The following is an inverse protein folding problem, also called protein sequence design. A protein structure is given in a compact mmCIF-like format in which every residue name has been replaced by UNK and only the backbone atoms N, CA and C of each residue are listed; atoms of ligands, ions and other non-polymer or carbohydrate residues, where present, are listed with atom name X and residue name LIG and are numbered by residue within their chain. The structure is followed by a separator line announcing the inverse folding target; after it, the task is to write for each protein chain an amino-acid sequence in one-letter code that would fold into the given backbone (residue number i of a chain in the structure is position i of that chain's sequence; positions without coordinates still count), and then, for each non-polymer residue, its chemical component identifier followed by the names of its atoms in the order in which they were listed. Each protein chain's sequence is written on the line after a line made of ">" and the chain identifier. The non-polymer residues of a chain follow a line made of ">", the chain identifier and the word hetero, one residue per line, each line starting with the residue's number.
data_IF_938442575139
#
_entry.id   IF_938442575139
#
_cell.length_a   1.000
_cell.length_b   1.000
_cell.length_c   1.000
_cell.angle_alpha   90.00
_cell.angle_beta   90.00
_cell.angle_gamma   90.00
#
_symmetry.space_group_name_H-M   'P 1'
#
loop_
_entity.id
_entity.type
_entity.pdbx_description
1 polymer ?
#
# COMPACT_ATOMS: atom_id res chain seq x y z
N UNK A 1 -4.68 -45.94 -15.40
CA UNK A 1 -4.53 -44.70 -13.84
C UNK A 1 -6.38 -44.23 -14.07
N UNK A 2 -6.86 -44.37 -13.04
CA UNK A 2 -8.07 -43.74 -13.25
C UNK A 2 -7.97 -42.17 -13.12
N UNK A 3 -9.34 -41.14 -13.57
CA UNK A 3 -9.40 -40.14 -13.79
C UNK A 3 -9.06 -39.15 -12.43
N UNK A 4 -9.68 -39.83 -10.99
CA UNK A 4 -9.56 -39.48 -9.99
C UNK A 4 -8.16 -39.50 -9.22
N UNK A 5 -7.45 -40.13 -9.87
CA UNK A 5 -6.02 -40.13 -8.93
C UNK A 5 -5.28 -39.58 -9.82
N UNK A 6 -4.91 -39.23 -11.46
CA UNK A 6 -4.69 -37.75 -12.09
C UNK A 6 -4.99 -36.87 -11.47
N UNK A 7 -6.36 -36.33 -11.05
CA UNK A 7 -6.66 -35.35 -10.47
C UNK A 7 -5.82 -34.60 -9.20
N UNK A 8 -4.98 -35.58 -8.36
CA UNK A 8 -4.70 -35.90 -7.15
C UNK A 8 -3.39 -34.55 -7.36
N UNK A 9 -3.51 -34.84 -8.90
CA UNK A 9 -1.80 -34.14 -9.05
C UNK A 9 -2.23 -32.78 -9.42
N UNK A 10 -2.88 -32.18 -9.56
CA UNK A 10 -4.06 -30.75 -10.08
C UNK A 10 -4.78 -30.49 -9.21
N UNK A 11 -4.35 -29.24 -8.49
CA UNK A 11 -5.31 -28.20 -7.88
C UNK A 11 -6.62 -28.21 -8.26
N UNK A 12 -7.06 -27.84 -9.22
CA UNK A 12 -7.76 -27.59 -10.16
C UNK A 12 -8.77 -28.82 -9.75
N UNK A 13 -8.34 -29.94 -10.71
CA UNK A 13 -9.48 -31.03 -10.79
C UNK A 13 -9.82 -31.18 -9.36
N UNK A 14 -8.86 -31.38 -8.21
CA UNK A 14 -9.15 -32.34 -7.37
C UNK A 14 -9.80 -31.26 -6.37
N UNK A 15 -9.75 -29.82 -6.75
CA UNK A 15 -11.48 -28.86 -6.20
C UNK A 15 -12.45 -29.68 -6.62
N UNK A 16 -12.70 -29.53 -8.28
CA UNK A 16 -13.69 -30.07 -8.73
C UNK A 16 -14.29 -31.25 -8.33
N UNK A 17 -13.40 -32.30 -8.09
CA UNK A 17 -13.84 -33.60 -7.89
C UNK A 17 -14.87 -33.30 -6.80
N UNK A 18 -14.21 -32.67 -5.94
CA UNK A 18 -14.65 -32.40 -4.39
C UNK A 18 -16.00 -31.68 -4.03
N UNK A 19 -15.67 -30.35 -5.00
CA UNK A 19 -16.79 -29.42 -4.52
C UNK A 19 -18.18 -29.62 -5.80
N UNK A 20 -17.95 -29.87 -7.06
CA UNK A 20 -18.41 -30.08 -7.78
C UNK A 20 -18.19 -30.65 -9.24
N UNK A 21 -18.57 -32.12 -8.40
CA UNK A 21 -18.21 -33.94 -8.98
C UNK A 21 -19.09 -33.29 -10.68
N UNK A 22 -20.51 -32.96 -10.47
CA UNK A 22 -21.37 -32.84 -11.90
C UNK A 22 -20.21 -32.45 -12.67
N UNK A 23 -19.26 -31.16 -12.42
CA UNK A 23 -18.68 -30.84 -13.50
C UNK A 23 -17.69 -31.11 -14.32
N UNK A 24 -16.96 -32.29 -13.60
CA UNK A 24 -16.41 -33.29 -14.31
C UNK A 24 -16.55 -34.16 -15.61
N UNK A 25 -15.97 -33.44 -16.79
CA UNK A 25 -15.95 -34.49 -18.19
C UNK A 25 -16.13 -35.65 -17.22
N UNK A 26 -17.32 -36.67 -18.06
CA UNK A 26 -16.94 -37.94 -18.41
C UNK A 26 -16.09 -38.65 -19.85
N UNK A 27 -15.92 -37.88 -20.31
CA UNK A 27 -14.35 -38.29 -21.24
C UNK A 27 -13.14 -37.55 -20.40
N UNK A 28 -12.16 -38.44 -20.74
CA UNK A 28 -10.95 -37.99 -20.85
C UNK A 28 -10.60 -36.63 -22.01
N UNK A 29 -10.28 -35.29 -21.75
CA UNK A 29 -9.45 -34.43 -22.28
C UNK A 29 -10.68 -33.32 -22.78
N UNK A 30 -12.05 -33.83 -22.79
CA UNK A 30 -13.20 -32.73 -22.43
C UNK A 30 -12.81 -31.62 -21.51
N UNK A 31 -13.36 -30.34 -21.61
CA UNK A 31 -13.07 -29.46 -20.98
C UNK A 31 -14.16 -29.49 -19.42
N UNK A 32 -14.22 -28.98 -18.24
CA UNK A 32 -14.88 -29.18 -17.35
C UNK A 32 -15.81 -28.29 -17.46
N UNK A 33 -17.38 -28.29 -17.00
CA UNK A 33 -18.61 -27.13 -17.17
C UNK A 33 -18.43 -26.68 -15.94
N UNK A 34 -19.71 -25.94 -16.21
CA UNK A 34 -19.74 -24.74 -15.18
C UNK A 34 -19.78 -25.14 -13.68
N UNK A 35 -19.36 -24.46 -12.34
CA UNK A 35 -19.14 -24.77 -11.07
C UNK A 35 -20.92 -25.17 -10.84
N UNK A 36 -21.27 -26.42 -10.36
CA UNK A 36 -22.67 -26.97 -10.37
C UNK A 36 -22.17 -27.86 -8.85
N UNK A 37 -21.95 -26.99 -7.75
CA UNK A 37 -22.11 -26.85 -6.33
C UNK A 37 -23.34 -26.43 -5.59
N UNK A 38 -23.51 -26.92 -4.49
CA UNK A 38 -24.93 -26.99 -3.63
C UNK A 38 -24.62 -25.26 -3.15
N UNK A 39 -23.39 -24.75 -2.76
CA UNK A 39 -23.34 -23.97 -1.93
C UNK A 39 -21.91 -23.17 -2.73
N UNK A 40 -21.04 -22.14 -2.04
CA UNK A 40 -20.04 -21.24 -2.68
C UNK A 40 -19.04 -21.30 -1.66
N UNK A 41 -18.14 -22.50 -2.05
CA UNK A 41 -16.93 -22.52 -0.89
C UNK A 41 -16.04 -21.80 -0.67
N UNK A 42 -16.30 -20.66 -1.36
CA UNK A 42 -15.27 -19.38 -1.60
C UNK A 42 -15.90 -18.21 -0.59
N UNK A 43 -16.98 -18.34 -0.20
CA UNK A 43 -17.88 -17.54 0.52
C UNK A 43 -17.99 -17.91 2.06
N UNK A 44 -17.23 -17.07 3.07
CA UNK A 44 -18.01 -17.09 4.09
C UNK A 44 -19.15 -17.73 4.60
N UNK A 45 -19.32 -18.67 5.58
CA UNK A 45 -20.74 -19.27 5.70
C UNK A 45 -20.99 -18.71 6.93
N UNK A 46 -22.18 -18.87 7.40
CA UNK A 46 -23.10 -18.43 8.89
C UNK A 46 -23.46 -20.03 9.30
N UNK A 47 -22.74 -20.95 10.31
CA UNK A 47 -23.06 -22.12 10.78
C UNK A 47 -24.47 -22.40 11.43
N UNK A 48 -25.17 -21.12 11.64
CA UNK A 48 -26.27 -21.15 12.29
C UNK A 48 -27.24 -20.16 11.79
N UNK A 49 -28.42 -19.37 11.57
CA UNK A 49 -29.19 -18.40 11.38
C UNK A 49 -29.11 -17.63 12.51
N UNK A 50 -28.87 -18.09 13.09
CA UNK A 50 -28.97 -17.56 14.67
C UNK A 50 -27.31 -17.11 15.22
N UNK A 51 -26.63 -17.66 14.77
CA UNK A 51 -25.32 -17.29 15.29
C UNK A 51 -24.40 -15.92 15.11
N UNK A 52 -24.05 -15.44 15.61
CA UNK A 52 -23.36 -13.62 15.93
C UNK A 52 -21.82 -13.97 15.27
N UNK A 53 -21.37 -15.05 14.71
CA UNK A 53 -20.31 -15.19 14.27
C UNK A 53 -20.05 -15.37 12.46
N UNK A 54 -19.34 -14.93 11.58
CA UNK A 54 -19.58 -15.80 10.11
C UNK A 54 -18.34 -16.73 10.17
N UNK A 55 -18.64 -18.08 9.68
CA UNK A 55 -17.14 -18.84 9.47
C UNK A 55 -16.15 -18.38 8.39
N UNK A 56 -14.95 -18.55 8.09
CA UNK A 56 -13.94 -18.50 7.48
C UNK A 56 -14.66 -19.30 6.25
N UNK A 57 -14.52 -19.02 4.74
CA UNK A 57 -14.60 -19.43 3.05
C UNK A 57 -13.39 -20.40 3.38
N UNK A 58 -14.25 -22.04 3.03
CA UNK A 58 -13.48 -23.19 3.25
C UNK A 58 -11.97 -23.11 2.49
N UNK A 59 -11.95 -22.24 1.69
CA UNK A 59 -10.67 -22.14 0.54
C UNK A 59 -10.88 -20.78 1.29
N UNK A 60 -9.06 -20.68 1.54
CA UNK A 60 -8.71 -19.54 1.69
C UNK A 60 -8.33 -18.75 0.50
N UNK A 61 -8.34 -17.43 0.62
CA UNK A 61 -7.91 -16.31 -0.26
C UNK A 61 -7.17 -16.94 -1.23
N UNK A 62 -5.45 -17.05 -0.50
CA UNK A 62 -4.38 -17.38 -1.66
C UNK A 62 -4.75 -18.75 -2.12
N UNK A 63 -5.68 -20.06 -1.88
CA UNK A 63 -5.97 -20.53 -2.85
C UNK A 63 -6.91 -20.67 -3.80
N UNK A 64 -7.94 -19.26 -3.50
CA UNK A 64 -9.05 -19.19 -3.90
C UNK A 64 -7.85 -18.74 -5.37
N UNK A 65 -7.13 -17.63 -5.41
CA UNK A 65 -6.26 -17.11 -6.38
C UNK A 65 -5.55 -18.26 -6.94
N UNK A 66 -5.12 -18.96 -6.57
CA UNK A 66 -4.25 -20.26 -7.04
C UNK A 66 -5.37 -21.25 -8.02
N UNK A 67 -6.23 -21.45 -7.68
CA UNK A 67 -7.21 -22.12 -8.49
C UNK A 67 -7.16 -21.28 -9.98
N UNK A 68 -8.09 -20.00 -9.65
CA UNK A 68 -7.91 -19.29 -10.81
C UNK A 68 -7.28 -19.47 -12.02
N UNK A 69 -5.70 -19.05 -11.20
CA UNK A 69 -4.70 -19.06 -12.07
C UNK A 69 -4.22 -20.37 -12.84
N UNK A 70 -4.86 -21.54 -12.18
CA UNK A 70 -4.90 -22.57 -12.77
C UNK A 70 -5.23 -22.79 -13.91
N UNK A 71 -7.00 -22.66 -13.47
CA UNK A 71 -7.69 -22.30 -14.67
C UNK A 71 -7.73 -21.28 -15.54
N UNK A 72 -7.17 -20.49 -15.70
CA UNK A 72 -6.63 -19.33 -16.37
C UNK A 72 -5.29 -19.87 -17.27
N UNK A 73 -4.68 -20.55 -16.71
CA UNK A 73 -3.32 -21.07 -17.22
C UNK A 73 -3.67 -22.41 -18.31
N UNK A 74 -5.03 -22.83 -17.84
CA UNK A 74 -5.79 -24.13 -19.07
C UNK A 74 -6.64 -23.23 -19.59
N UNK A 75 -7.00 -22.23 -19.71
CA UNK A 75 -8.07 -21.59 -21.15
C UNK A 75 -8.87 -22.03 -20.63
N UNK A 76 -9.29 -22.43 -19.03
CA UNK A 76 -10.82 -22.43 -18.65
C UNK A 76 -11.80 -21.14 -18.56
N UNK A 77 -13.08 -21.31 -19.09
CA UNK A 77 -13.82 -20.26 -18.72
C UNK A 77 -14.00 -20.01 -17.60
N UNK A 78 -14.55 -18.56 -16.50
CA UNK A 78 -14.08 -18.24 -15.39
C UNK A 78 -15.41 -18.86 -14.60
N UNK A 79 -16.36 -19.01 -14.94
CA UNK A 79 -17.70 -20.27 -14.64
C UNK A 79 -17.28 -21.61 -13.99
N UNK A 80 -16.27 -22.03 -14.73
CA UNK A 80 -15.89 -23.60 -13.55
C UNK A 80 -15.51 -23.13 -12.35
N UNK A 81 -15.20 -22.11 -11.66
CA UNK A 81 -14.92 -21.60 -10.37
C UNK A 81 -16.29 -20.95 -9.58
N UNK A 82 -16.68 -21.24 -8.58
CA UNK A 82 -17.48 -20.22 -8.36
C UNK A 82 -17.16 -19.05 -8.02
N UNK A 83 -18.10 -17.67 -8.00
CA UNK A 83 -17.94 -16.71 -8.02
C UNK A 83 -17.21 -16.26 -6.21
N UNK A 84 -15.99 -15.26 -6.50
CA UNK A 84 -15.18 -15.02 -5.19
C UNK A 84 -15.18 -14.07 -4.91
N UNK A 85 -15.24 -13.30 -3.41
CA UNK A 85 -15.40 -12.42 -2.85
C UNK A 85 -14.35 -11.01 -3.57
N UNK A 86 -13.01 -11.36 -3.25
CA UNK A 86 -11.97 -10.59 -3.54
C UNK A 86 -11.65 -10.28 -5.02
N UNK A 87 -12.30 -11.09 -5.60
CA UNK A 87 -12.31 -10.85 -7.25
C UNK A 87 -13.73 -10.43 -7.52
N UNK A 88 -13.75 -9.06 -7.05
CA UNK A 88 -14.84 -7.99 -7.98
C UNK A 88 -14.36 -8.10 -9.64
N UNK A 89 -15.77 -9.05 -10.22
CA UNK A 89 -15.39 -9.10 -11.81
C UNK A 89 -14.40 -8.03 -12.82
N UNK A 90 -13.24 -8.44 -12.54
CA UNK A 90 -12.00 -8.11 -14.17
C UNK A 90 -13.00 -8.82 -15.22
N UNK A 91 -14.07 -9.17 -15.22
CA UNK A 91 -14.50 -9.96 -16.56
C UNK A 91 -14.98 -8.96 -17.54
N UNK A 92 -14.03 -7.31 -18.10
CA UNK A 92 -14.11 -6.86 -18.45
C UNK A 92 -12.78 -6.50 -19.39
N UNK A 93 -12.23 -6.71 -20.60
CA UNK A 93 -10.67 -7.08 -20.92
C UNK A 93 -10.70 -5.29 -20.67
N UNK A 94 -11.54 -4.31 -20.61
CA UNK A 94 -11.29 -2.91 -20.07
C UNK A 94 -11.07 -2.45 -18.44
N UNK A 95 -11.19 -3.44 -17.71
CA UNK A 95 -10.62 -3.21 -16.48
C UNK A 95 -9.58 -2.97 -15.89
N UNK A 96 -8.88 -2.21 -16.91
CA UNK A 96 -7.64 -0.90 -16.42
C UNK A 96 -7.10 -1.48 -15.23
N UNK A 97 -6.14 -2.20 -15.04
CA UNK A 97 -4.45 -1.20 -14.30
C UNK A 97 -5.08 0.62 -14.02
N UNK A 98 -4.98 0.62 -12.56
CA UNK A 98 -5.39 2.14 -12.23
C UNK A 98 -4.56 2.85 -13.24
N UNK A 99 -3.63 2.89 -13.50
CA UNK A 99 -2.72 3.36 -14.14
C UNK A 99 -3.03 3.20 -15.81
N UNK A 100 -4.02 2.45 -16.27
CA UNK A 100 -4.63 2.17 -17.49
C UNK A 100 -5.63 3.41 -17.85
N UNK A 101 -6.19 3.70 -16.44
CA UNK A 101 -7.41 4.66 -16.62
C UNK A 101 -6.73 6.44 -16.80
N UNK A 102 -5.37 6.26 -16.75
CA UNK A 102 -4.91 7.73 -17.01
C UNK A 102 -4.78 7.93 -18.62
N UNK A 103 -5.07 9.35 -19.50
CA UNK A 103 -4.41 9.74 -20.11
C UNK A 103 -3.18 9.42 -20.68
N UNK A 104 -2.85 9.35 -22.52
CA UNK A 104 -1.46 9.21 -22.51
C UNK A 104 -0.43 9.91 -22.10
N UNK A 105 -1.40 11.81 -22.20
CA UNK A 105 -0.41 12.74 -22.05
C UNK A 105 0.26 12.39 -20.61
N UNK A 106 -1.37 12.05 -19.77
CA UNK A 106 -1.07 12.09 -17.81
C UNK A 106 0.23 10.77 -17.72
N UNK A 107 0.03 9.63 -18.48
CA UNK A 107 1.35 8.83 -18.31
C UNK A 107 3.03 9.33 -18.05
N UNK A 108 2.72 10.53 -18.95
CA UNK A 108 4.44 11.24 -19.53
C UNK A 108 4.32 12.51 -18.72
N UNK A 109 4.65 11.90 -16.93
CA UNK A 109 4.55 13.22 -16.04
C UNK A 109 6.75 12.65 -15.94
N UNK A 110 7.30 12.77 -16.69
CA UNK A 110 8.60 12.55 -16.13
C UNK A 110 8.85 13.42 -14.55
N UNK A 111 9.65 12.27 -14.10
CA UNK A 111 10.31 12.61 -12.77
C UNK A 111 11.42 13.32 -13.09
N UNK A 112 11.53 14.63 -12.42
CA UNK A 112 12.75 15.72 -12.64
C UNK A 112 13.27 15.58 -10.83
N UNK A 113 13.99 15.77 -11.11
CA UNK A 113 15.35 15.81 -9.61
C UNK A 113 15.09 17.45 -9.02
N UNK A 114 13.99 18.18 -9.17
CA UNK A 114 13.93 19.57 -8.41
C UNK A 114 12.57 19.65 -7.99
N UNK A 115 11.89 18.51 -7.66
CA UNK A 115 10.63 18.52 -7.24
C UNK A 115 10.58 17.70 -5.43
N UNK A 116 10.81 18.73 -4.85
CA UNK A 116 10.54 18.13 -3.12
C UNK A 116 9.17 17.32 -2.71
N UNK A 117 8.89 16.21 -2.41
CA UNK A 117 7.14 16.21 -2.19
C UNK A 117 6.59 16.94 -1.64
N UNK A 118 5.72 17.69 -1.99
CA UNK A 118 4.41 17.79 -1.13
C UNK A 118 3.82 19.03 -1.60
N UNK A 119 3.87 19.46 -2.69
CA UNK A 119 2.84 20.87 -3.63
C UNK A 119 2.18 19.89 -5.14
N UNK A 120 2.33 18.95 -5.70
CA UNK A 120 2.00 18.27 -6.66
C UNK A 120 0.64 17.79 -6.47
N UNK A 121 0.30 16.96 -5.22
CA UNK A 121 -1.11 16.14 -5.41
C UNK A 121 -2.34 17.14 -4.71
N UNK A 122 -2.03 18.57 -4.27
CA UNK A 122 -2.95 19.59 -4.13
C UNK A 122 -3.35 20.35 -5.29
N UNK A 123 -2.45 20.60 -5.87
CA UNK A 123 -2.63 21.32 -7.33
C UNK A 123 -3.05 20.40 -8.32
N UNK A 124 -3.43 19.26 -8.26
CA UNK A 124 -3.31 18.31 -9.69
C UNK A 124 -5.29 17.97 -9.46
N UNK A 125 -5.94 18.24 -8.01
CA UNK A 125 -7.09 17.70 -8.14
C UNK A 125 -7.41 16.66 -8.43
N UNK A 126 -6.39 15.76 -7.93
CA UNK A 126 -6.44 14.20 -7.83
C UNK A 126 -7.64 13.65 -6.71
N UNK A 127 -8.67 12.91 -7.06
CA UNK A 127 -9.16 12.37 -5.41
C UNK A 127 -8.36 11.49 -4.77
N UNK A 128 -8.12 11.60 -3.55
CA UNK A 128 -7.86 11.39 -2.39
C UNK A 128 -8.69 9.53 -2.25
N UNK A 129 -7.84 8.33 -2.88
CA UNK A 129 -8.46 7.27 -2.30
C UNK A 129 -7.56 6.57 -1.51
N UNK A 130 -8.50 5.41 -0.90
CA UNK A 130 -8.06 4.77 0.64
C UNK A 130 -7.89 5.45 1.92
N UNK A 131 -6.93 5.41 2.57
CA UNK A 131 -6.24 5.55 4.04
C UNK A 131 -6.00 7.18 4.07
N UNK A 132 -6.00 8.11 3.16
CA UNK A 132 -5.78 9.38 2.72
C UNK A 132 -7.16 10.11 2.69
N UNK A 133 -8.45 9.19 2.49
CA UNK A 133 -9.27 10.23 2.19
C UNK A 133 -9.72 10.39 3.25
N UNK A 134 -9.84 11.96 2.85
CA UNK A 134 -10.39 12.92 4.38
C UNK A 134 -9.49 13.62 4.89
N UNK A 135 -8.30 13.16 4.80
CA UNK A 135 -6.94 13.95 5.96
C UNK A 135 -7.01 15.53 5.07
N UNK A 136 -7.27 16.30 5.59
CA UNK A 136 -6.58 17.62 5.12
C UNK A 136 -5.01 18.34 5.52
N UNK A 137 -4.31 18.02 4.37
CA UNK A 137 -2.89 18.68 4.36
C UNK A 137 -1.88 17.66 3.98
N UNK A 138 -0.90 17.52 3.95
CA UNK A 138 0.22 17.24 3.23
C UNK A 138 0.22 15.78 3.75
N UNK A 139 0.50 14.51 3.32
CA UNK A 139 0.07 13.07 3.46
C UNK A 139 0.90 12.55 4.41
N UNK A 140 2.22 13.59 4.88
CA UNK A 140 3.54 13.12 5.75
C UNK A 140 3.50 13.71 7.22
N UNK A 141 3.60 13.85 8.43
CA UNK A 141 3.66 14.29 9.38
C UNK A 141 4.72 15.17 9.70
N UNK A 142 5.83 14.76 8.57
CA UNK A 142 7.34 15.10 8.65
C UNK A 142 8.05 14.58 9.82
N UNK A 143 9.49 14.60 9.85
CA UNK A 143 10.59 13.97 10.74
C UNK A 143 10.68 15.19 11.92
N UNK A 144 10.33 15.40 13.20
CA UNK A 144 10.58 16.12 14.11
C UNK A 144 11.31 17.31 13.82
N UNK A 145 12.53 17.00 13.21
CA UNK A 145 14.00 18.27 12.84
C UNK A 145 13.36 19.19 11.57
N UNK A 146 12.30 18.38 10.45
CA UNK A 146 11.82 19.20 9.32
C UNK A 146 10.50 20.37 10.04
N UNK A 147 9.92 19.66 11.38
CA UNK A 147 8.83 20.99 11.80
C UNK A 147 9.16 21.55 12.55
N UNK A 148 10.74 21.08 13.24
CA UNK A 148 11.62 22.42 14.32
C UNK A 148 12.32 23.47 13.38
N UNK A 149 12.28 23.45 12.16
CA UNK A 149 13.12 23.95 11.06
C UNK A 149 13.13 25.33 11.33
N UNK A 150 12.04 25.81 11.51
CA UNK A 150 11.61 27.35 10.92
C UNK A 150 12.14 27.61 12.39
N UNK A 151 11.82 27.60 13.69
CA UNK A 151 12.07 27.58 14.90
C UNK A 151 13.74 27.77 15.57
N UNK A 152 14.47 26.79 14.79
CA UNK A 152 15.45 26.71 15.18
C UNK A 152 16.19 27.85 14.74
N UNK A 153 15.81 27.97 13.19
CA UNK A 153 16.22 29.17 12.29
C UNK A 153 16.20 30.46 12.89
N UNK A 154 15.08 30.64 13.75
CA UNK A 154 14.29 31.67 13.80
C UNK A 154 15.26 32.43 15.48
N UNK A 155 15.07 30.97 16.21
CA UNK A 155 16.24 31.28 17.44
C UNK A 155 17.79 31.13 17.59
N UNK A 156 18.20 30.80 16.54
CA UNK A 156 19.30 31.23 15.35
C UNK A 156 19.68 32.55 15.41
N UNK A 157 18.78 33.42 14.77
CA UNK A 157 18.95 34.77 13.99
C UNK A 157 18.83 35.62 15.24
N UNK A 158 18.04 35.47 16.01
CA UNK A 158 18.09 36.12 17.71
C UNK A 158 19.49 35.83 18.21
N UNK A 159 20.11 34.94 18.42
CA UNK A 159 21.23 34.63 18.85
C UNK A 159 22.37 35.82 18.23
N UNK A 160 22.15 35.56 16.70
CA UNK A 160 23.24 36.31 16.35
C UNK A 160 23.19 37.35 16.25
N UNK A 161 21.85 37.92 16.45
CA UNK A 161 21.29 39.44 16.54
C UNK A 161 22.15 40.67 17.33
N UNK A 162 22.19 39.65 18.46
CA UNK A 162 23.41 40.45 19.82
C UNK A 162 24.80 39.40 20.08
N UNK A 163 25.42 39.09 18.97
CA UNK A 163 26.46 38.15 19.28
C UNK A 163 27.64 39.06 19.45
N UNK A 164 27.59 40.06 18.25
CA UNK A 164 28.65 41.36 18.23
C UNK A 164 28.91 42.09 19.20
N UNK A 165 27.57 42.76 20.02
CA UNK A 165 27.67 43.44 21.47
C UNK A 165 28.07 42.34 22.51
N UNK A 166 27.59 41.12 22.48
CA UNK A 166 28.29 39.95 23.56
C UNK A 166 30.09 40.17 23.39
N UNK A 167 30.49 40.17 22.00
CA UNK A 167 31.66 39.98 21.82
C UNK A 167 32.27 40.88 21.90
N UNK A 168 32.11 42.42 21.79
CA UNK A 168 32.86 43.84 22.07
C UNK A 168 32.48 44.18 23.84
N UNK A 169 31.57 43.22 24.41
CA UNK A 169 31.44 43.32 26.12
C UNK A 169 32.69 42.57 26.50
N UNK A 170 32.76 41.18 25.78
CA UNK A 170 33.84 40.42 26.48
C UNK A 170 35.38 40.81 26.11
N UNK A 171 35.38 41.23 25.12
CA UNK A 171 36.72 42.09 24.37
C UNK A 171 37.14 43.26 25.71
N UNK A 172 35.91 44.23 26.07
CA UNK A 172 36.26 45.12 26.69
C UNK A 172 36.75 44.44 28.62
N UNK A 173 35.58 43.38 29.03
CA UNK A 173 36.38 42.71 30.14
C UNK A 173 37.77 42.68 30.34
N UNK A 174 38.02 41.84 29.24
CA UNK A 174 39.34 41.08 28.84
C UNK A 174 40.47 42.50 28.95
N UNK A 175 40.34 43.54 28.54
CA UNK A 175 41.25 44.68 28.46
C UNK A 175 41.32 44.80 29.84
N UNK A 176 40.07 45.03 30.57
CA UNK A 176 39.85 45.83 31.87
C UNK A 176 40.55 45.10 32.85
N UNK A 177 40.49 43.56 32.95
CA UNK A 177 41.17 42.34 33.40
C UNK A 177 42.70 42.65 33.17
N UNK A 178 43.40 42.71 32.21
CA UNK A 178 44.82 43.19 31.88
C UNK A 178 45.06 44.46 32.21
N UNK A 179 44.24 45.46 32.32
CA UNK A 179 44.99 46.96 32.73
C UNK A 179 44.79 46.84 34.04
N UNK A 180 43.94 46.07 34.88
CA UNK A 180 44.22 46.08 36.81
C UNK A 180 45.13 44.80 36.84
N UNK A 181 45.96 43.75 36.11
CA UNK A 181 46.67 43.05 36.59
C UNK A 181 48.22 43.83 36.25
N UNK A 182 48.24 44.91 35.30
CA UNK A 182 49.53 45.86 34.82
C UNK A 182 49.90 46.82 36.20
N UNK A 183 49.20 46.73 37.12
CA UNK A 183 49.50 48.27 37.76
C UNK A 183 50.36 47.48 39.51
N UNK A 184 50.15 46.88 39.14
CA UNK A 184 51.16 45.98 40.54
C UNK A 184 52.47 45.74 40.67
N UNK A 185 53.46 45.98 39.88
CA UNK A 185 54.60 46.13 39.34
C UNK A 185 55.19 46.84 39.83
N UNK A 186 55.84 47.43 41.05
CA UNK A 186 56.72 48.52 41.42
C UNK A 186 58.12 48.36 40.86
N UNK A 187 58.62 48.94 40.18
CA UNK A 187 59.88 49.41 39.58
C UNK A 187 61.30 49.83 41.11
#
# INVERSE_FOLDING_TARGET
>A
MSAKAAARRFPLYSFLARESPASLPATPGAQPGPFAGTSNPFAPTKASPLARSWDAPRYSLRRQKKLRREAEALGLPADVLPPSPSLKLSSSPLASSPAARLSLERRRLQSTPHVPASKVLDGLGLDKYGPYAGRKGAAFKGKLWERKKEQRTADLAKLLEGADAKAAAWRKTQVDAKAKGKASLPF
#
